data_IF_877189103993
#
_entry.id   IF_877189103993
#
_cell.length_a   1.000
_cell.length_b   1.000
_cell.length_c   1.000
_cell.angle_alpha   90.00
_cell.angle_beta   90.00
_cell.angle_gamma   90.00
#
_symmetry.space_group_name_H-M   'P 1'
#
loop_
_entity.id
_entity.type
_entity.pdbx_description
1 polymer ?
#
# COMPACT_ATOMS: atom_id res chain seq x y z
N UNK A 1 8.50 16.05 -10.83
CA UNK A 1 7.26 15.95 -11.01
C UNK A 1 5.86 16.15 -10.28
N UNK A 2 6.00 17.40 -9.90
CA UNK A 2 4.97 18.12 -8.88
C UNK A 2 3.11 18.09 -9.64
N UNK A 3 3.02 17.85 -10.92
CA UNK A 3 2.08 18.20 -11.64
C UNK A 3 1.49 16.39 -11.71
N UNK A 4 2.17 15.07 -11.97
CA UNK A 4 1.94 14.04 -11.75
C UNK A 4 0.78 13.49 -10.60
N UNK A 5 -0.59 12.86 -11.22
CA UNK A 5 -1.36 12.76 -10.10
C UNK A 5 -1.59 11.42 -10.34
N UNK A 6 -1.83 10.81 -11.35
CA UNK A 6 -2.29 9.03 -11.24
C UNK A 6 -0.53 8.23 -11.86
N UNK A 7 -0.40 7.15 -11.57
CA UNK A 7 0.89 6.82 -11.65
C UNK A 7 0.37 4.94 -11.53
N UNK A 8 0.46 4.76 -12.65
CA UNK A 8 0.27 3.15 -12.98
C UNK A 8 1.59 2.18 -13.10
N UNK A 9 2.07 1.83 -12.22
CA UNK A 9 2.73 0.88 -12.44
C UNK A 9 2.72 -0.33 -13.58
N UNK A 10 4.11 -0.93 -14.28
CA UNK A 10 3.67 -2.23 -14.77
C UNK A 10 2.96 -3.22 -13.78
N UNK A 11 2.42 -4.29 -14.35
CA UNK A 11 2.05 -5.10 -13.59
C UNK A 11 3.08 -6.25 -12.82
N UNK A 12 4.40 -6.15 -13.93
CA UNK A 12 5.52 -7.15 -13.00
C UNK A 12 6.68 -6.20 -13.60
N UNK A 13 7.78 -6.26 -12.82
CA UNK A 13 9.62 -5.44 -13.16
C UNK A 13 10.58 -6.43 -12.67
N UNK A 14 11.56 -6.37 -13.23
CA UNK A 14 12.42 -7.13 -12.48
C UNK A 14 12.84 -7.65 -11.08
N UNK A 15 13.17 -8.57 -10.40
CA UNK A 15 13.40 -8.57 -8.84
C UNK A 15 14.21 -7.93 -8.65
N UNK A 16 15.37 -7.26 -9.51
CA UNK A 16 16.23 -6.07 -9.06
C UNK A 16 15.73 -4.79 -8.84
N UNK A 17 14.67 -4.76 -9.59
CA UNK A 17 13.80 -3.34 -9.78
C UNK A 17 13.76 -2.37 -8.38
N UNK A 18 14.18 -1.63 -7.83
CA UNK A 18 13.62 -0.82 -6.95
C UNK A 18 13.21 1.04 -7.08
N UNK A 19 12.46 0.93 -6.77
CA UNK A 19 11.32 2.47 -7.49
C UNK A 19 11.48 3.11 -6.00
N UNK A 20 12.05 4.51 -6.22
CA UNK A 20 11.80 5.58 -5.17
C UNK A 20 10.72 6.58 -5.66
N UNK A 21 9.82 5.92 -5.24
CA UNK A 21 8.70 7.21 -5.28
C UNK A 21 8.20 8.03 -4.11
N UNK A 22 9.14 8.08 -3.22
CA UNK A 22 9.30 9.23 -1.93
C UNK A 22 8.83 10.75 -2.52
N UNK A 23 9.25 11.04 -3.59
CA UNK A 23 9.39 12.71 -4.06
C UNK A 23 7.94 12.85 -5.01
N UNK A 24 6.84 11.91 -5.01
CA UNK A 24 5.74 12.06 -5.80
C UNK A 24 4.45 12.41 -4.93
N UNK A 25 4.40 12.82 -4.05
CA UNK A 25 3.78 13.41 -2.65
C UNK A 25 2.19 14.01 -3.15
N UNK A 26 1.99 14.29 -4.35
CA UNK A 26 1.01 14.63 -5.09
C UNK A 26 0.17 13.64 -6.24
N UNK A 27 0.12 12.69 -5.94
CA UNK A 27 -0.56 11.41 -6.12
C UNK A 27 -1.40 11.28 -5.86
N UNK A 28 -2.76 11.34 -6.39
CA UNK A 28 -4.08 10.75 -6.24
C UNK A 28 -4.36 9.12 -6.51
N UNK A 29 -3.83 8.47 -7.44
CA UNK A 29 -3.67 7.19 -7.95
C UNK A 29 -2.62 6.99 -7.74
N UNK A 30 -2.24 5.46 -7.37
CA UNK A 30 -1.14 4.41 -7.41
C UNK A 30 -1.87 3.53 -7.52
N UNK A 31 -1.35 2.67 -9.05
CA UNK A 31 -1.92 1.02 -9.53
C UNK A 31 -0.85 0.02 -9.72
N UNK A 32 -0.40 -1.20 -9.28
CA UNK A 32 0.42 -1.69 -9.22
C UNK A 32 1.68 -1.09 -8.42
N UNK A 33 0.89 -1.20 -6.96
CA UNK A 33 1.90 -0.87 -6.08
C UNK A 33 2.47 -2.35 -5.52
N UNK A 34 3.88 -2.54 -5.28
CA UNK A 34 4.54 -4.02 -4.48
C UNK A 34 5.42 -3.56 -3.82
N UNK A 35 6.10 -4.79 -3.01
CA UNK A 35 6.51 -4.39 -1.72
C UNK A 35 8.01 -4.94 -2.26
N UNK A 36 7.48 -5.53 -3.09
CA UNK A 36 9.26 -6.22 -4.26
C UNK A 36 9.72 -5.38 -4.83
N UNK A 37 8.65 -4.26 -5.24
CA UNK A 37 10.23 -3.29 -6.06
C UNK A 37 9.49 -1.71 -5.72
N UNK A 38 8.38 -1.82 -4.65
CA UNK A 38 8.33 0.06 -4.10
C UNK A 38 8.83 -0.60 -2.53
N UNK A 39 9.10 0.88 -1.93
CA UNK A 39 9.60 0.76 -0.51
C UNK A 39 8.18 1.46 -0.13
N UNK A 40 7.39 0.35 1.21
CA UNK A 40 6.37 0.84 1.53
C UNK A 40 6.38 2.18 2.51
N UNK A 41 7.26 2.37 3.34
CA UNK A 41 7.95 4.03 3.58
C UNK A 41 7.98 4.93 2.80
N UNK A 42 7.45 4.51 1.49
CA UNK A 42 7.02 6.12 0.61
C UNK A 42 5.74 6.20 0.58
N UNK A 43 4.90 5.36 1.04
CA UNK A 43 3.70 5.65 1.12
C UNK A 43 2.90 6.70 1.85
N UNK A 44 3.64 7.11 2.65
CA UNK A 44 3.52 8.14 4.09
C UNK A 44 3.18 9.27 3.54
N UNK A 45 3.96 10.03 2.48
CA UNK A 45 4.73 10.76 1.70
C UNK A 45 3.06 10.89 0.90
N UNK A 46 2.48 10.36 0.35
CA UNK A 46 1.18 10.22 -0.86
C UNK A 46 -0.04 11.02 0.02
N UNK A 47 0.21 12.08 0.57
CA UNK A 47 -1.03 12.57 1.48
C UNK A 47 -2.10 13.16 0.59
N UNK A 48 -1.94 13.02 -0.90
CA UNK A 48 -3.27 13.33 -1.57
C UNK A 48 -3.90 12.27 -1.98
N UNK A 49 -3.46 10.52 -1.65
CA UNK A 49 -3.92 10.09 -2.59
C UNK A 49 -5.32 9.58 -2.04
N UNK A 50 -5.99 8.83 -3.18
CA UNK A 50 -7.77 8.68 -3.29
C UNK A 50 -7.64 7.64 -3.44
N UNK A 51 -6.93 6.81 -4.52
CA UNK A 51 -7.00 5.37 -4.48
C UNK A 51 -5.83 4.58 -4.40
N UNK A 52 -5.84 3.66 -4.02
CA UNK A 52 -4.59 2.85 -3.92
C UNK A 52 -4.40 1.09 -4.22
N UNK A 53 -4.18 0.35 -5.34
CA UNK A 53 -3.68 -0.60 -6.10
C UNK A 53 -2.38 -1.36 -5.52
N UNK A 54 -2.43 -2.16 -4.41
CA UNK A 54 -1.42 -3.40 -4.67
C UNK A 54 -1.76 -4.40 -5.27
N UNK A 55 -0.61 -4.78 -5.86
CA UNK A 55 -0.77 -6.15 -6.52
C UNK A 55 0.65 -6.83 -6.33
N UNK A 56 0.65 -7.87 -5.83
CA UNK A 56 1.60 -9.16 -4.92
C UNK A 56 1.40 -9.01 -3.59
N UNK A 57 2.79 -9.53 -3.14
CA UNK A 57 2.94 -9.69 -2.12
C UNK A 57 3.13 -8.16 -1.18
N UNK A 58 2.44 -8.26 0.08
CA UNK A 58 2.47 -7.01 1.10
C UNK A 58 3.22 -7.43 2.29
N UNK A 59 4.18 -6.57 2.62
CA UNK A 59 5.16 -6.97 3.74
C UNK A 59 5.53 -5.32 4.10
N UNK A 60 5.45 -5.47 5.45
CA UNK A 60 5.68 -3.81 6.03
C UNK A 60 7.16 -4.24 6.71
N UNK A 61 8.30 -3.49 5.85
CA UNK A 61 9.29 -3.68 6.44
C UNK A 61 9.77 -2.77 8.38
N UNK A 62 10.46 -3.41 8.93
CA UNK A 62 10.01 -2.96 10.41
C UNK A 62 8.80 -3.07 11.34
N UNK A 63 7.78 -4.12 10.59
CA UNK A 63 6.72 -4.18 11.57
C UNK A 63 6.81 -4.97 12.94
N UNK A 64 6.09 -4.33 14.05
CA UNK A 64 6.21 -4.83 14.98
C UNK A 64 4.66 -5.44 15.04
N UNK A 65 4.92 -6.57 15.30
CA UNK A 65 4.03 -7.71 15.26
C UNK A 65 3.22 -7.84 16.31
N UNK A 66 4.18 -8.01 17.28
CA UNK A 66 3.43 -7.62 18.98
C UNK A 66 2.88 -6.70 19.54
N UNK A 67 3.22 -5.02 19.58
CA UNK A 67 2.76 -4.47 20.18
C UNK A 67 1.95 -3.47 18.60
N UNK A 68 0.88 -3.92 17.81
CA UNK A 68 0.58 -3.35 16.59
C UNK A 68 -0.07 -1.81 16.37
N UNK A 69 0.06 -1.52 17.88
CA UNK A 69 0.14 0.40 18.06
C UNK A 69 0.90 0.97 18.39
N UNK A 70 2.31 0.75 18.33
CA UNK A 70 3.17 1.21 18.32
C UNK A 70 3.77 1.07 16.91
N UNK A 71 3.28 0.93 15.94
CA UNK A 71 3.80 0.85 14.70
C UNK A 71 3.15 2.22 13.96
N UNK A 72 4.32 2.87 13.65
CA UNK A 72 3.83 4.38 12.90
C UNK A 72 2.53 4.05 11.37
N UNK A 73 1.65 5.17 11.49
CA UNK A 73 0.85 4.97 10.30
C UNK A 73 1.70 4.78 8.93
N UNK A 74 1.20 3.99 8.31
CA UNK A 74 1.89 3.59 6.85
C UNK A 74 1.39 4.61 5.51
N UNK A 75 -0.12 4.86 5.76
CA UNK A 75 -0.69 6.07 5.17
C UNK A 75 -1.09 7.17 5.67
N UNK A 76 -0.53 8.35 5.71
CA UNK A 76 -1.25 9.38 6.06
C UNK A 76 -2.19 10.05 4.98
N UNK A 77 -2.68 9.80 4.33
CA UNK A 77 -4.11 10.72 3.61
C UNK A 77 -5.12 10.22 3.72
N UNK A 78 -5.70 11.52 4.37
CA UNK A 78 -7.22 11.42 5.00
C UNK A 78 -8.22 11.49 4.17
N UNK A 79 -7.95 11.16 2.54
CA UNK A 79 -8.59 10.93 1.16
C UNK A 79 -8.60 9.49 0.74
N UNK A 80 -7.77 8.82 1.07
CA UNK A 80 -8.03 7.38 0.71
C UNK A 80 -9.44 6.95 0.63
N UNK A 81 -9.99 6.72 -0.67
CA UNK A 81 -11.02 6.07 -0.22
C UNK A 81 -11.39 5.05 -0.81
N UNK A 82 -10.42 4.49 -2.06
CA UNK A 82 -10.17 2.84 -2.30
C UNK A 82 -9.07 2.10 -1.88
N UNK A 83 -9.29 1.06 -1.52
CA UNK A 83 -8.10 0.00 -0.88
C UNK A 83 -8.20 -1.35 -1.75
N UNK A 84 -7.25 -1.43 -3.27
CA UNK A 84 -7.65 -2.95 -3.58
C UNK A 84 -6.21 -3.21 -3.55
N UNK A 85 -6.15 -4.91 -3.58
CA UNK A 85 -4.94 -5.72 -2.82
C UNK A 85 -5.66 -6.83 -3.82
N UNK A 86 -4.28 -7.11 -4.84
CA UNK A 86 -4.65 -8.32 -5.92
C UNK A 86 -3.43 -9.27 -5.71
N UNK A 87 -3.41 -10.48 -4.82
CA UNK A 87 -2.06 -11.93 -4.92
C UNK A 87 -2.92 -12.45 -5.05
N UNK A 88 -2.24 -13.06 -6.21
CA UNK A 88 -2.91 -14.56 -6.58
C UNK A 88 -2.24 -15.75 -6.24
N UNK A 89 -0.58 -15.40 -5.94
CA UNK A 89 0.08 -16.37 -5.71
C UNK A 89 0.59 -16.76 -4.45
N UNK A 90 0.05 -15.98 -3.38
CA UNK A 90 0.23 -16.30 -2.12
C UNK A 90 -0.74 -15.71 -1.32
N UNK A 91 -0.13 -15.33 -0.08
CA UNK A 91 -1.01 -14.93 1.06
C UNK A 91 -0.64 -14.04 2.01
N UNK A 92 -1.47 -13.07 2.43
CA UNK A 92 -0.64 -11.55 3.34
C UNK A 92 -0.86 -11.96 4.62
N UNK A 93 -0.04 -11.51 5.43
CA UNK A 93 -0.52 -11.92 7.02
C UNK A 93 -1.60 -10.40 7.28
N UNK A 94 -2.71 -11.14 8.03
CA UNK A 94 -3.82 -10.09 8.59
C UNK A 94 -2.83 -8.90 9.27
N UNK A 95 -1.91 -9.64 9.97
CA UNK A 95 -1.35 -8.11 10.79
C UNK A 95 -1.26 -6.92 9.89
N UNK A 96 -0.24 -7.30 8.53
CA UNK A 96 0.39 -6.18 7.65
C UNK A 96 -1.02 -5.60 7.36
N UNK A 97 -2.21 -6.19 6.97
CA UNK A 97 -3.44 -5.98 6.62
C UNK A 97 -3.91 -4.86 7.78
N UNK A 98 -4.05 -4.98 9.06
CA UNK A 98 -4.53 -4.58 10.32
C UNK A 98 -3.76 -2.72 10.27
N UNK A 99 -2.23 -3.43 10.41
CA UNK A 99 -1.63 -2.31 9.75
C UNK A 99 -2.15 -0.98 9.03
N UNK A 100 -1.90 -1.80 8.01
CA UNK A 100 -2.10 -0.52 6.61
C UNK A 100 -3.62 -0.18 6.55
N UNK A 101 -4.83 -1.07 7.02
CA UNK A 101 -6.08 -0.61 7.39
C UNK A 101 -5.95 0.26 8.53
N UNK A 102 -5.27 0.53 9.71
CA UNK A 102 -5.28 1.37 10.63
C UNK A 102 -4.91 2.75 10.34
N UNK A 103 -4.12 2.61 9.39
CA UNK A 103 -3.75 3.86 8.79
C UNK A 103 -4.65 4.64 8.18
N UNK A 104 -5.93 4.34 7.94
CA UNK A 104 -6.94 4.67 6.65
C UNK A 104 -7.92 5.21 7.48
N UNK A 105 -8.66 6.57 7.79
CA UNK A 105 -9.35 7.25 8.51
C UNK A 105 -10.58 6.81 7.70
N UNK A 106 -10.92 7.39 6.51
CA UNK A 106 -11.89 7.06 5.59
C UNK A 106 -11.77 6.31 4.05
N UNK A 107 -12.40 5.23 3.97
CA UNK A 107 -12.61 4.00 2.87
C UNK A 107 -13.64 4.12 2.55
N UNK A 108 -14.12 4.07 1.36
CA UNK A 108 -15.60 3.66 0.54
C UNK A 108 -15.44 2.39 0.45
N UNK A 109 -14.24 1.70 0.16
CA UNK A 109 -14.35 0.48 -0.79
C UNK A 109 -13.06 -0.27 -0.57
N UNK A 110 -13.45 -0.98 -0.25
CA UNK A 110 -12.22 -2.66 0.53
C UNK A 110 -12.46 -3.58 -0.88
N UNK A 111 -11.44 -4.01 -1.77
CA UNK A 111 -11.22 -5.25 -2.74
C UNK A 111 -10.42 -6.05 -2.61
N UNK A 112 -10.35 -6.85 -1.78
CA UNK A 112 -9.41 -8.46 -1.13
C UNK A 112 -9.52 -9.83 -2.63
N UNK A 113 -8.78 -9.60 -3.01
CA UNK A 113 -8.27 -10.46 -3.83
C UNK A 113 -6.95 -11.43 -3.74
N UNK A 114 -7.27 -12.07 -2.90
CA UNK A 114 -5.84 -12.57 -2.28
C UNK A 114 -6.52 -13.89 -0.84
N UNK A 115 -5.10 -14.42 -1.02
CA UNK A 115 -5.58 -15.57 0.41
C UNK A 115 -5.61 -14.69 1.90
N UNK A 116 -6.49 -14.64 2.52
CA UNK A 116 -6.14 -14.27 4.08
C UNK A 116 -6.90 -15.63 5.25
N UNK A 117 -6.69 -15.67 6.02
CA UNK A 117 -6.63 -16.48 7.44
C UNK A 117 -8.14 -15.89 7.61
N UNK A 118 -8.56 -14.38 8.24
CA UNK A 118 -9.39 -13.61 8.53
C UNK A 118 -9.05 -12.50 7.59
N UNK A 119 -11.03 -12.42 7.98
CA UNK A 119 -10.89 -10.79 7.87
C UNK A 119 -9.90 -10.36 9.03
N UNK A 120 -9.69 -8.94 8.92
CA UNK A 120 -8.56 -7.88 9.69
C UNK A 120 -9.94 -6.88 10.83
#
# INVERSE_FOLDING_TARGET
MQQLKHLYLPSRCSPETKLKLGTLGNLQTLVNFNTKNCYVKHLINMTNLIDLEIRGPFNIEDFNTEELDKNPPIIQSKYLHSLSIFYYEGRIDPRHLVGLLSSCQNFFKLNLNVEIRRLP
#
